data_IF_654587775722
#
_entry.id   IF_654587775722
#
_cell.length_a   1.000
_cell.length_b   1.000
_cell.length_c   1.000
_cell.angle_alpha   90.00
_cell.angle_beta   90.00
_cell.angle_gamma   90.00
#
_symmetry.space_group_name_H-M   'P 1'
#
loop_
_entity.id
_entity.type
_entity.pdbx_description
1 polymer ?
#
# COMPACT_ATOMS: atom_id res chain seq x y z
N UNK A 1 -14.78 32.25 -11.68
CA UNK A 1 -14.89 30.70 -10.48
C UNK A 1 -15.69 29.23 -11.10
N UNK A 2 -14.24 29.34 -11.76
CA UNK A 2 -13.77 27.30 -12.37
C UNK A 2 -12.39 27.40 -12.27
N UNK A 3 -11.87 27.34 -11.07
CA UNK A 3 -10.57 26.72 -10.75
C UNK A 3 -10.71 25.41 -10.21
N UNK A 4 -9.98 24.60 -10.65
CA UNK A 4 -9.14 23.20 -9.71
C UNK A 4 -9.88 21.45 -10.25
N UNK A 5 -9.44 20.70 -10.91
CA UNK A 5 -9.57 19.67 -10.99
C UNK A 5 -8.80 18.91 -11.78
N UNK A 6 -7.09 20.19 -11.89
CA UNK A 6 -5.70 19.52 -12.93
C UNK A 6 -4.89 19.50 -11.33
N UNK A 7 -4.77 18.61 -10.79
CA UNK A 7 -3.68 17.88 -10.14
C UNK A 7 -4.44 16.67 -9.42
N UNK A 8 -3.74 15.81 -9.19
CA UNK A 8 -3.46 14.39 -8.57
C UNK A 8 -3.59 13.11 -9.55
N UNK A 9 -3.58 13.38 -10.99
CA UNK A 9 -3.21 12.23 -11.97
C UNK A 9 -1.68 11.24 -11.20
N UNK A 10 -1.41 10.63 -10.16
CA UNK A 10 -0.75 9.72 -9.56
C UNK A 10 -0.46 8.75 -10.66
N UNK A 11 0.96 8.18 -10.97
CA UNK A 11 1.79 7.06 -11.52
C UNK A 11 1.24 5.79 -10.20
N UNK A 12 0.78 4.76 -10.50
CA UNK A 12 0.47 3.54 -9.64
C UNK A 12 0.85 2.74 -10.09
N UNK A 13 1.78 1.89 -9.36
CA UNK A 13 1.93 0.39 -9.28
C UNK A 13 1.46 -0.08 -8.00
N UNK A 14 1.20 -1.40 -8.72
CA UNK A 14 0.27 -2.56 -8.32
C UNK A 14 0.59 -3.50 -8.57
N UNK A 15 1.03 -4.31 -7.22
CA UNK A 15 1.49 -6.09 -7.18
C UNK A 15 0.90 -6.63 -6.35
N UNK A 16 -0.02 -8.10 -6.90
CA UNK A 16 0.07 -9.16 -5.65
C UNK A 16 -1.31 -9.24 -6.12
N UNK A 17 -2.57 -9.43 -5.55
CA UNK A 17 -3.27 -10.55 -5.84
C UNK A 17 -4.57 -9.76 -6.33
N UNK A 18 -4.63 -8.78 -5.89
CA UNK A 18 -5.58 -7.59 -5.82
C UNK A 18 -5.22 -6.39 -7.14
N UNK A 19 -4.51 -7.14 -8.05
CA UNK A 19 -3.80 -6.06 -9.24
C UNK A 19 -4.91 -5.79 -10.19
N UNK A 20 -5.72 -7.32 -10.22
CA UNK A 20 -7.00 -7.24 -11.44
C UNK A 20 -8.29 -6.36 -11.15
N UNK A 21 -8.69 -6.46 -9.48
CA UNK A 21 -9.50 -5.52 -9.67
C UNK A 21 -9.28 -4.03 -9.35
N UNK A 22 -8.07 -3.30 -8.82
CA UNK A 22 -7.11 -2.30 -8.16
C UNK A 22 -7.35 -1.65 -10.04
N UNK A 23 -6.57 -2.22 -11.06
CA UNK A 23 -6.12 -1.79 -12.21
C UNK A 23 -7.74 -1.09 -12.64
N UNK A 24 -8.91 -1.46 -12.69
CA UNK A 24 -9.25 -0.52 -13.84
C UNK A 24 -9.54 0.72 -12.76
N UNK A 25 -10.12 -0.08 -11.30
CA UNK A 25 -10.74 1.18 -10.45
C UNK A 25 -10.19 2.16 -10.13
N UNK A 26 -8.83 2.29 -10.16
CA UNK A 26 -7.49 3.42 -10.15
C UNK A 26 -7.92 4.19 -11.65
N UNK A 27 -8.02 3.73 -13.02
CA UNK A 27 -8.30 4.17 -13.91
C UNK A 27 -9.07 4.99 -14.27
N UNK A 28 -10.11 4.60 -13.90
CA UNK A 28 -11.84 5.08 -13.82
C UNK A 28 -11.66 6.11 -12.39
N UNK A 29 -10.63 6.67 -11.95
CA UNK A 29 -10.48 7.70 -11.16
C UNK A 29 -9.44 8.24 -11.65
N UNK A 30 -8.64 7.96 -12.68
CA UNK A 30 -7.70 9.20 -13.44
C UNK A 30 -6.36 8.65 -12.91
N UNK A 31 -6.65 7.93 -12.56
CA UNK A 31 -4.69 7.73 -12.03
C UNK A 31 -4.25 7.06 -13.32
N UNK A 32 -2.91 6.62 -13.45
CA UNK A 32 -1.83 5.96 -14.27
C UNK A 32 -1.54 4.74 -13.69
N UNK A 33 -2.25 3.85 -14.41
CA UNK A 33 -1.37 2.11 -13.99
C UNK A 33 -0.10 2.34 -14.85
N UNK A 34 0.97 2.00 -13.69
CA UNK A 34 2.63 2.10 -14.35
C UNK A 34 2.91 0.43 -14.09
N UNK A 35 3.75 0.08 -14.81
CA UNK A 35 5.07 -1.35 -14.68
C UNK A 35 3.98 -2.77 -14.17
N UNK A 36 2.82 -2.55 -14.91
CA UNK A 36 2.18 -3.63 -15.02
C UNK A 36 2.56 -4.88 -15.19
N UNK A 37 2.27 -6.25 -15.04
CA UNK A 37 2.72 -7.05 -14.99
C UNK A 37 2.06 -7.67 -16.23
N UNK A 38 2.76 -8.66 -17.44
CA UNK A 38 2.45 -9.19 -18.68
C UNK A 38 0.85 -9.85 -18.06
N UNK A 39 0.48 -10.12 -17.18
CA UNK A 39 -0.44 -10.98 -17.03
C UNK A 39 -1.78 -9.75 -17.06
N UNK A 40 -1.99 -8.51 -16.41
CA UNK A 40 -2.52 -7.69 -16.13
C UNK A 40 -2.27 -6.54 -17.58
N UNK A 41 -1.24 -6.52 -18.47
CA UNK A 41 -1.56 -5.69 -19.81
C UNK A 41 -2.26 -6.56 -20.46
N UNK A 42 -1.77 -7.75 -20.46
CA UNK A 42 -3.27 -9.17 -21.42
C UNK A 42 -4.27 -8.87 -21.14
N UNK A 43 -5.10 -8.59 -20.01
CA UNK A 43 -6.37 -8.39 -19.62
C UNK A 43 -6.55 -7.01 -19.74
N UNK A 44 -6.07 -5.83 -20.03
CA UNK A 44 -6.87 -4.37 -19.94
C UNK A 44 -5.74 -3.94 -21.22
N UNK A 45 -7.30 -3.50 -22.53
CA UNK A 45 -6.54 -2.53 -23.47
C UNK A 45 -6.64 -1.29 -22.81
N UNK A 46 -5.56 -0.94 -22.52
CA UNK A 46 -5.10 0.16 -21.66
C UNK A 46 -3.65 0.34 -21.63
N UNK A 47 -3.54 2.21 -22.28
CA UNK A 47 -1.92 2.28 -21.93
C UNK A 47 -1.39 1.77 -20.56
N UNK A 48 -0.48 0.88 -20.33
CA UNK A 48 0.33 0.75 -18.93
C UNK A 48 1.93 1.25 -18.84
N UNK A 49 2.20 2.19 -19.33
CA UNK A 49 3.56 2.52 -19.09
C UNK A 49 4.81 2.38 -18.62
N UNK A 50 6.09 1.54 -18.52
CA UNK A 50 6.91 1.10 -17.87
C UNK A 50 7.77 2.76 -17.42
N UNK A 51 7.16 3.12 -16.34
CA UNK A 51 7.43 4.53 -15.93
C UNK A 51 7.70 4.36 -14.45
N UNK A 52 8.48 5.87 -13.93
CA UNK A 52 8.13 5.60 -12.65
C UNK A 52 6.92 5.59 -11.66
N UNK A 53 6.68 5.14 -10.05
CA UNK A 53 5.63 5.65 -9.50
C UNK A 53 5.53 6.22 -8.51
N UNK A 54 4.39 7.14 -8.53
CA UNK A 54 4.82 7.57 -6.90
C UNK A 54 4.40 7.34 -6.06
N UNK A 55 3.35 6.71 -6.08
CA UNK A 55 2.90 5.15 -4.64
C UNK A 55 2.61 3.67 -5.49
N UNK A 56 2.96 2.89 -4.57
CA UNK A 56 2.90 1.36 -5.04
C UNK A 56 1.87 1.03 -3.86
N UNK A 57 1.08 -0.15 -4.70
CA UNK A 57 -0.20 -0.68 -3.91
C UNK A 57 0.36 -2.22 -3.95
N UNK A 58 0.74 -3.02 -2.69
CA UNK A 58 1.21 -4.37 -2.91
C UNK A 58 0.23 -5.16 -1.61
N UNK A 59 -0.18 -6.24 -2.11
CA UNK A 59 -1.14 -7.17 -1.39
C UNK A 59 -0.21 -7.18 0.07
N UNK A 60 -1.10 -7.21 1.37
CA UNK A 60 -0.74 -7.38 2.79
C UNK A 60 -0.57 -8.92 3.23
N UNK A 61 0.33 -8.52 4.24
CA UNK A 61 0.81 -9.85 4.77
C UNK A 61 0.11 -11.18 4.81
N UNK A 62 -1.33 -11.09 4.97
CA UNK A 62 -1.89 -11.08 6.08
C UNK A 62 -3.22 -11.70 4.63
N UNK A 63 -2.49 -11.28 3.42
CA UNK A 63 -3.78 -11.16 2.30
C UNK A 63 -4.96 -11.10 2.41
N UNK A 64 -5.68 -10.14 3.41
CA UNK A 64 -6.84 -9.66 3.57
C UNK A 64 -7.03 -7.93 3.28
N UNK A 65 -5.93 -7.69 2.67
CA UNK A 65 -6.03 -5.69 2.04
C UNK A 65 -5.18 -5.49 1.68
N UNK A 66 -4.50 -4.46 1.56
CA UNK A 66 -3.18 -3.69 0.75
C UNK A 66 -2.46 -2.79 1.34
N UNK A 67 -1.50 -2.36 1.12
CA UNK A 67 -1.02 -1.32 1.85
C UNK A 67 -0.77 -0.54 0.35
N UNK A 68 -0.41 0.54 0.85
CA UNK A 68 -0.03 1.70 -0.15
C UNK A 68 0.92 2.60 0.53
N UNK A 69 2.12 2.61 -0.49
CA UNK A 69 3.49 3.21 0.09
C UNK A 69 4.03 4.40 -1.02
N UNK A 70 4.17 5.63 -0.96
CA UNK A 70 5.04 6.55 -2.05
C UNK A 70 4.93 8.04 -1.52
N UNK A 71 5.01 8.88 -2.16
CA UNK A 71 4.65 10.34 -2.16
C UNK A 71 3.21 10.51 -1.18
N UNK A 72 3.29 11.43 -0.13
CA UNK A 72 1.92 11.72 0.57
C UNK A 72 0.74 11.94 -0.47
N UNK A 73 1.04 12.50 -0.47
CA UNK A 73 -0.50 12.92 -2.13
C UNK A 73 -0.75 12.23 -2.75
N UNK A 74 -0.15 11.17 -3.23
CA UNK A 74 -0.37 10.36 -3.92
C UNK A 74 -0.72 8.74 -3.13
N UNK A 75 -0.46 8.78 -1.92
CA UNK A 75 -0.82 7.92 -0.75
C UNK A 75 -1.87 8.11 -0.41
N UNK A 76 -2.48 9.63 -0.20
CA UNK A 76 -4.08 9.97 0.09
C UNK A 76 -4.79 9.95 -0.71
N UNK A 77 -4.61 10.46 -2.00
CA UNK A 77 -5.49 10.34 -3.00
C UNK A 77 -5.64 8.59 -3.43
N UNK A 78 -5.15 8.10 -3.15
CA UNK A 78 -5.15 6.70 -3.51
C UNK A 78 -5.87 5.69 -2.12
N UNK A 79 -5.84 6.38 -1.17
CA UNK A 79 -6.25 5.34 0.39
C UNK A 79 -7.05 5.93 0.45
N UNK A 80 -7.86 7.62 -0.17
CA UNK A 80 -9.15 8.02 -0.69
C UNK A 80 -9.95 6.93 -1.43
N UNK A 81 -9.50 7.44 -2.49
CA UNK A 81 -10.18 5.88 -3.79
C UNK A 81 -10.56 4.62 -3.17
N UNK A 82 -8.96 3.56 -2.36
CA UNK A 82 -9.89 2.83 -1.98
C UNK A 82 -10.45 2.83 -0.27
N UNK A 83 -10.44 3.84 0.23
CA UNK A 83 -11.60 3.84 1.76
C UNK A 83 -13.07 3.71 0.88
N UNK A 84 -13.13 4.48 0.05
CA UNK A 84 -14.54 4.75 -0.74
C UNK A 84 -15.24 3.47 -1.31
N UNK A 85 -14.66 2.23 -1.42
CA UNK A 85 -15.28 1.09 -2.38
C UNK A 85 -15.94 0.49 -1.30
N UNK A 86 -16.07 0.47 -0.12
CA UNK A 86 -17.28 0.12 0.65
C UNK A 86 -17.33 0.50 1.94
N UNK A 87 -18.34 0.47 3.04
CA UNK A 87 -19.05 0.63 4.02
C UNK A 87 -17.96 0.14 5.00
N UNK A 88 -17.12 -1.34 4.55
CA UNK A 88 -16.52 -2.49 5.77
C UNK A 88 -15.53 -2.13 5.08
N UNK A 89 -14.75 -0.75 4.30
CA UNK A 89 -13.50 -0.67 4.30
C UNK A 89 -12.55 0.21 5.48
N UNK A 90 -11.15 -0.65 6.07
CA UNK A 90 -10.71 -0.06 7.09
C UNK A 90 -9.42 0.50 6.16
N UNK A 91 -8.96 1.89 6.93
CA UNK A 91 -7.80 2.55 6.46
C UNK A 91 -7.55 3.10 7.67
N UNK A 92 -5.81 2.97 7.86
CA UNK A 92 -5.11 3.66 8.41
C UNK A 92 -3.87 3.96 8.15
N UNK A 93 -3.28 4.63 8.78
CA UNK A 93 -1.71 5.19 8.52
C UNK A 93 -0.69 4.27 9.28
N UNK A 94 -0.04 3.44 8.55
CA UNK A 94 1.22 3.32 9.31
C UNK A 94 2.01 4.33 9.41
N UNK A 95 2.55 4.68 10.76
CA UNK A 95 3.34 5.45 11.21
C UNK A 95 5.23 5.18 10.52
N UNK A 96 5.19 3.88 10.85
CA UNK A 96 6.16 2.97 10.41
C UNK A 96 6.66 3.52 8.58
N UNK A 97 7.62 3.81 8.49
CA UNK A 97 7.94 4.11 6.77
C UNK A 97 8.51 2.45 6.16
N UNK A 98 7.96 1.79 4.92
CA UNK A 98 8.25 1.02 4.24
C UNK A 98 9.75 0.87 4.62
N UNK A 99 10.72 -0.14 4.71
CA UNK A 99 11.65 -0.57 4.57
C UNK A 99 12.89 -0.03 5.64
N UNK A 100 12.04 1.13 6.69
CA UNK A 100 12.48 1.77 7.70
C UNK A 100 13.21 0.46 9.05
N UNK A 101 14.38 0.68 9.18
CA UNK A 101 15.28 -0.33 10.24
C UNK A 101 15.05 0.83 11.40
N UNK A 102 15.01 0.31 12.56
CA UNK A 102 14.42 0.57 13.81
C UNK A 102 15.71 -0.38 14.96
N UNK A 103 16.13 -0.04 16.15
CA UNK A 103 16.61 -0.05 17.06
C UNK A 103 15.14 0.12 17.97
N UNK A 104 14.68 -1.21 17.97
CA UNK A 104 13.19 -1.59 19.10
C UNK A 104 14.00 -2.34 20.00
N UNK A 105 13.04 -2.05 21.20
CA UNK A 105 13.18 -2.85 22.42
C UNK A 105 11.24 -3.38 22.49
N UNK A 106 11.83 -4.34 23.01
CA UNK A 106 10.56 -5.94 23.45
C UNK A 106 9.69 -4.92 24.84
N UNK A 107 8.53 -5.08 24.45
CA UNK A 107 7.60 -3.89 25.72
C UNK A 107 7.30 -5.45 26.30
N UNK A 108 6.22 -5.90 25.50
CA UNK A 108 5.46 -7.11 25.50
C UNK A 108 5.59 -8.52 24.71
N UNK A 109 5.49 -9.44 25.55
CA UNK A 109 5.42 -10.98 24.60
C UNK A 109 4.04 -11.11 24.69
N UNK A 110 3.51 -11.45 23.59
CA UNK A 110 2.21 -12.56 23.83
C UNK A 110 2.48 -13.78 22.52
N UNK A 111 1.24 -14.26 22.49
CA UNK A 111 1.16 -15.41 22.42
C UNK A 111 1.85 -16.06 20.72
N UNK A 112 2.09 -15.20 19.87
CA UNK A 112 2.37 -15.10 18.47
C UNK A 112 3.19 -14.01 18.02
N UNK A 113 3.66 -13.47 18.69
CA UNK A 113 4.94 -11.59 18.50
C UNK A 113 5.17 -11.35 19.89
N UNK A 114 5.64 -10.26 19.67
CA UNK A 114 6.31 -9.33 20.60
C UNK A 114 6.28 -8.28 20.17
N UNK A 115 5.46 -7.02 21.16
CA UNK A 115 5.22 -5.50 20.68
C UNK A 115 6.61 -4.92 21.14
N UNK A 116 7.08 -4.17 20.38
CA UNK A 116 8.28 -3.60 19.80
C UNK A 116 8.30 -2.20 20.09
N UNK A 117 8.70 -1.11 21.31
CA UNK A 117 8.72 0.51 20.82
C UNK A 117 9.66 0.19 19.89
N UNK A 118 9.78 1.24 18.97
CA UNK A 118 10.65 1.96 17.61
C UNK A 118 10.76 3.58 17.71
N UNK A 119 10.73 4.08 19.58
CA UNK A 119 10.75 5.56 19.21
C UNK A 119 9.15 5.74 19.37
N UNK A 120 8.92 6.75 18.50
CA UNK A 120 7.61 7.71 19.13
C UNK A 120 6.46 6.81 18.34
N UNK A 121 6.40 5.75 18.17
CA UNK A 121 5.61 4.52 17.48
C UNK A 121 5.75 3.49 18.12
N UNK A 122 4.86 2.06 17.68
CA UNK A 122 5.62 0.92 18.19
C UNK A 122 4.63 -0.05 16.61
N UNK A 123 5.94 -1.09 17.05
CA UNK A 123 5.83 -2.31 15.84
C UNK A 123 5.32 -3.55 16.36
N UNK A 124 4.38 -4.52 15.79
CA UNK A 124 4.60 -5.76 16.21
C UNK A 124 5.75 -6.90 15.63
N UNK A 125 6.17 -8.17 15.93
CA UNK A 125 7.36 -8.63 15.84
C UNK A 125 6.79 -10.05 15.54
N UNK A 126 5.93 -10.63 14.66
CA UNK A 126 5.96 -12.21 14.73
C UNK A 126 6.97 -12.99 14.93
N UNK A 127 6.79 -14.07 15.91
CA UNK A 127 7.76 -15.07 15.90
C UNK A 127 8.42 -15.80 14.82
N UNK A 128 7.30 -15.84 14.20
CA UNK A 128 8.09 -16.88 12.55
C UNK A 128 8.76 -16.04 11.93
N UNK A 129 8.99 -14.53 12.27
CA UNK A 129 9.98 -14.16 11.20
C UNK A 129 11.21 -13.61 12.54
N UNK A 130 11.24 -14.09 13.09
CA UNK A 130 12.55 -14.13 14.14
C UNK A 130 13.43 -15.36 13.98
N UNK A 131 14.91 -15.43 13.14
CA UNK A 131 16.05 -16.26 13.00
C UNK A 131 16.69 -16.76 14.50
N UNK A 132 15.94 -18.05 15.06
CA UNK A 132 16.38 -18.83 16.56
C UNK A 132 15.34 -18.69 17.68
N UNK A 133 15.75 -19.49 18.10
CA UNK A 133 14.67 -20.46 19.19
C UNK A 133 14.95 -19.11 20.55
N UNK A 134 13.79 -18.46 20.50
CA UNK A 134 13.11 -17.46 21.64
C UNK A 134 13.19 -18.99 23.36
#
# INVERSE_FOLDING_TARGET
>A
MTEETADSASNVRVRGIYATALTPALLDAGHRVVQASPPIERRFDADLPAADHDAAIETGPDRQGVNVAGEPDAVESVRELLADTGIDTLAWTDPAPVGAVFDGRVTETLGSGAVVELGETAGFLPYRNVDGTV
#
